data_IF_906986864999
#
_entry.id   IF_906986864999
#
_cell.length_a   1.000
_cell.length_b   1.000
_cell.length_c   1.000
_cell.angle_alpha   90.00
_cell.angle_beta   90.00
_cell.angle_gamma   90.00
#
_symmetry.space_group_name_H-M   'P 1'
#
loop_
_entity.id
_entity.type
_entity.pdbx_description
1 polymer ?
#
# COMPACT_ATOMS: atom_id res chain seq x y z
N UNK A 1 -56.12 -15.37 -24.71
CA UNK A 1 -55.70 -14.93 -23.44
C UNK A 1 -53.83 -15.46 -23.39
N UNK A 2 -53.35 -14.54 -23.51
CA UNK A 2 -52.05 -14.55 -23.43
C UNK A 2 -51.38 -14.44 -22.22
N UNK A 3 -51.07 -15.89 -22.02
CA UNK A 3 -50.08 -15.76 -20.48
C UNK A 3 -48.74 -15.41 -20.51
N UNK A 4 -48.54 -14.03 -19.93
CA UNK A 4 -46.94 -13.28 -19.94
C UNK A 4 -46.30 -14.08 -18.60
N UNK A 5 -45.47 -14.85 -19.24
CA UNK A 5 -44.59 -15.11 -18.69
C UNK A 5 -43.39 -15.04 -17.98
N UNK A 6 -43.35 -13.19 -18.07
CA UNK A 6 -41.84 -12.65 -17.52
C UNK A 6 -41.86 -11.77 -16.52
N UNK A 7 -42.90 -11.33 -15.92
CA UNK A 7 -42.37 -11.18 -14.18
C UNK A 7 -41.85 -11.84 -13.35
N UNK A 8 -41.20 -12.59 -13.48
CA UNK A 8 -40.55 -13.05 -12.56
C UNK A 8 -38.97 -12.68 -12.51
N UNK A 9 -38.52 -13.52 -13.83
CA UNK A 9 -37.16 -13.32 -14.36
C UNK A 9 -36.49 -11.77 -13.75
N UNK A 10 -37.41 -10.79 -14.50
CA UNK A 10 -37.08 -8.98 -14.46
C UNK A 10 -37.14 -8.54 -12.96
N UNK A 11 -37.93 -8.89 -11.93
CA UNK A 11 -37.82 -8.60 -10.52
C UNK A 11 -37.06 -9.41 -10.20
N UNK A 12 -36.28 -10.81 -9.94
CA UNK A 12 -35.06 -10.86 -9.63
C UNK A 12 -33.69 -10.13 -10.33
N UNK A 13 -33.66 -9.54 -11.30
CA UNK A 13 -32.87 -8.80 -11.91
C UNK A 13 -32.84 -7.50 -11.54
N UNK A 14 -34.16 -7.16 -11.28
CA UNK A 14 -34.27 -5.57 -10.88
C UNK A 14 -33.25 -5.47 -9.19
N UNK A 15 -33.50 -6.81 -8.40
CA UNK A 15 -33.21 -7.07 -7.05
C UNK A 15 -31.66 -7.07 -6.70
N UNK A 16 -31.13 -7.39 -8.31
CA UNK A 16 -29.76 -7.83 -8.19
C UNK A 16 -28.47 -6.63 -8.39
N UNK A 17 -29.82 -5.65 -8.93
CA UNK A 17 -28.92 -4.09 -9.76
C UNK A 17 -29.05 -3.01 -8.56
N UNK A 18 -29.93 -3.34 -7.27
CA UNK A 18 -30.44 -2.78 -5.90
C UNK A 18 -29.00 -3.26 -4.89
N UNK A 19 -28.65 -3.98 -5.45
CA UNK A 19 -27.54 -4.78 -4.48
C UNK A 19 -26.39 -3.86 -4.13
N UNK A 20 -25.98 -2.75 -5.32
CA UNK A 20 -25.05 -2.17 -5.03
C UNK A 20 -24.63 -0.71 -4.21
N UNK A 21 -24.92 -0.92 -3.15
CA UNK A 21 -24.95 0.08 -2.40
C UNK A 21 -23.65 0.58 -1.72
N UNK A 22 -23.20 2.06 -1.26
CA UNK A 22 -22.43 2.08 -0.68
C UNK A 22 -22.38 1.83 0.67
N UNK A 23 -21.74 1.48 1.75
CA UNK A 23 -21.54 1.13 3.30
C UNK A 23 -21.70 2.65 3.87
N UNK A 24 -22.87 2.84 4.81
CA UNK A 24 -22.89 3.84 5.26
C UNK A 24 -21.59 4.02 6.49
N UNK A 25 -21.39 2.88 6.93
CA UNK A 25 -20.29 2.96 8.17
C UNK A 25 -19.44 2.07 7.43
N UNK A 26 -18.18 2.13 8.38
CA UNK A 26 -16.70 1.12 7.71
C UNK A 26 -16.08 1.03 9.49
N UNK A 27 -15.31 0.05 9.40
CA UNK A 27 -14.44 -0.14 10.96
C UNK A 27 -13.07 0.27 9.85
N UNK A 28 -12.67 1.38 11.18
CA UNK A 28 -11.01 1.62 10.80
C UNK A 28 -10.10 0.89 11.99
N UNK A 29 -9.14 0.89 11.63
CA UNK A 29 -8.16 0.50 12.86
C UNK A 29 -6.66 0.97 12.39
N UNK A 30 -5.93 1.52 13.93
CA UNK A 30 -4.52 1.93 14.06
C UNK A 30 -3.66 1.35 14.85
N UNK A 31 -2.78 1.42 14.39
CA UNK A 31 -1.54 0.49 15.12
C UNK A 31 0.02 1.50 15.82
N UNK A 32 -0.12 1.49 17.00
CA UNK A 32 1.16 2.38 17.58
C UNK A 32 2.12 1.11 17.17
N UNK A 33 3.18 1.81 17.01
CA UNK A 33 4.17 0.85 16.35
C UNK A 33 5.65 1.56 17.29
N UNK A 34 6.19 0.29 18.02
CA UNK A 34 7.61 0.27 18.69
C UNK A 34 8.37 0.12 17.76
N UNK A 35 8.77 1.36 17.03
CA UNK A 35 10.02 1.27 16.06
C UNK A 35 11.21 0.30 16.25
N UNK A 36 11.39 -0.42 15.31
CA UNK A 36 12.81 -0.60 15.66
C UNK A 36 14.06 0.48 14.56
N UNK A 37 14.57 1.60 15.16
CA UNK A 37 15.46 2.10 15.27
C UNK A 37 16.87 1.74 14.21
N UNK A 38 17.34 2.87 13.18
CA UNK A 38 18.41 2.17 13.03
C UNK A 38 19.80 2.47 14.01
N UNK A 39 20.40 1.88 14.01
CA UNK A 39 22.13 3.00 14.66
C UNK A 39 22.53 3.96 14.08
N UNK A 40 22.96 4.81 15.09
CA UNK A 40 23.19 5.92 14.51
C UNK A 40 24.85 6.10 13.74
N UNK A 41 24.89 6.21 12.40
CA UNK A 41 26.29 6.11 11.37
C UNK A 41 26.31 7.69 10.89
N UNK A 42 27.56 8.03 10.88
CA UNK A 42 27.95 8.94 10.48
C UNK A 42 27.91 9.20 8.74
N UNK A 43 28.08 7.84 8.15
CA UNK A 43 27.58 7.32 7.21
C UNK A 43 26.71 6.89 6.82
N UNK A 44 26.47 6.88 5.11
CA UNK A 44 25.21 6.27 4.82
C UNK A 44 25.41 5.03 4.97
N UNK A 45 24.79 4.03 5.50
CA UNK A 45 24.81 2.22 5.44
C UNK A 45 24.35 1.99 3.89
N UNK A 46 25.28 0.46 3.41
CA UNK A 46 24.56 0.08 2.11
C UNK A 46 22.80 -0.36 1.76
N UNK A 47 22.45 -0.04 0.50
CA UNK A 47 20.56 -0.68 0.71
C UNK A 47 20.50 -1.10 1.02
N UNK A 48 21.68 -2.34 0.89
CA UNK A 48 21.12 -4.08 1.59
C UNK A 48 20.69 -4.33 2.91
N UNK A 49 21.24 -3.31 3.63
CA UNK A 49 21.77 -3.20 5.14
C UNK A 49 19.83 -2.08 5.79
N UNK A 50 20.00 -1.01 5.10
CA UNK A 50 18.38 0.01 4.80
C UNK A 50 17.30 -0.98 4.78
N UNK A 51 17.40 -1.90 3.42
CA UNK A 51 15.95 -2.77 3.48
C UNK A 51 16.43 -3.73 4.58
N UNK A 52 16.91 -4.36 4.76
CA UNK A 52 17.10 -5.00 6.18
C UNK A 52 16.19 -4.72 7.33
N UNK A 53 16.65 -3.62 7.57
CA UNK A 53 15.90 -2.62 8.73
C UNK A 53 14.18 -2.79 8.62
N UNK A 54 14.16 -2.42 7.19
CA UNK A 54 12.97 -2.38 6.70
C UNK A 54 11.82 -3.01 6.91
N UNK A 55 12.54 -4.06 6.46
CA UNK A 55 11.92 -5.46 6.57
C UNK A 55 11.58 -5.83 8.06
N UNK A 56 12.39 -5.76 8.70
CA UNK A 56 12.23 -6.10 10.37
C UNK A 56 11.04 -4.89 10.95
N UNK A 57 10.88 -3.80 10.39
CA UNK A 57 9.64 -3.02 10.90
C UNK A 57 8.65 -3.43 10.22
N UNK A 58 8.39 -3.81 8.89
CA UNK A 58 7.38 -4.23 8.08
C UNK A 58 6.83 -6.05 8.31
N UNK A 59 7.43 -6.47 8.84
CA UNK A 59 7.13 -7.96 9.73
C UNK A 59 6.21 -8.05 10.87
N UNK A 60 6.28 -6.61 11.54
CA UNK A 60 5.63 -6.30 12.52
C UNK A 60 4.23 -5.59 12.20
N UNK A 61 4.15 -4.48 11.39
CA UNK A 61 3.30 -4.23 10.48
C UNK A 61 2.49 -5.22 9.89
N UNK A 62 3.41 -5.96 9.17
CA UNK A 62 2.56 -7.33 8.57
C UNK A 62 1.36 -7.89 9.53
N UNK A 63 1.79 -8.03 10.83
CA UNK A 63 1.43 -9.01 11.54
C UNK A 63 -0.14 -8.03 12.33
N UNK A 64 0.33 -6.55 12.54
CA UNK A 64 -0.80 -5.76 12.80
C UNK A 64 -2.00 -5.45 11.46
N UNK A 65 -1.80 -5.59 10.24
CA UNK A 65 -2.60 -5.92 9.50
C UNK A 65 -3.13 -6.54 8.87
N UNK A 66 -2.72 -7.60 9.33
CA UNK A 66 -3.31 -9.23 9.57
C UNK A 66 -4.40 -9.53 10.30
N UNK A 67 -4.04 -8.96 11.52
CA UNK A 67 -4.90 -9.07 12.85
C UNK A 67 -6.30 -7.88 12.36
N UNK A 68 -5.89 -6.77 11.88
CA UNK A 68 -7.00 -5.58 11.82
C UNK A 68 -7.95 -6.54 10.58
N UNK A 69 -7.30 -6.86 9.68
CA UNK A 69 -8.39 -7.72 8.48
C UNK A 69 -8.98 -8.23 9.27
N UNK A 70 -8.59 -9.50 9.52
CA UNK A 70 -9.36 -10.64 10.42
C UNK A 70 -10.79 -10.37 11.36
N UNK A 71 -10.42 -8.83 11.84
CA UNK A 71 -11.57 -8.16 13.10
C UNK A 71 -12.18 -7.24 11.89
N UNK A 72 -12.12 -7.43 10.27
CA UNK A 72 -13.29 -6.93 9.54
C UNK A 72 -12.83 -4.95 9.27
N UNK A 73 -12.03 -4.84 10.10
CA UNK A 73 -11.05 -3.69 9.81
C UNK A 73 -11.36 -3.41 7.67
N UNK A 74 -11.89 -2.06 7.41
CA UNK A 74 -11.26 -1.59 6.33
C UNK A 74 -10.18 -1.14 5.55
N UNK A 75 -9.43 0.04 6.98
CA UNK A 75 -8.04 0.24 6.53
C UNK A 75 -8.00 0.41 7.66
N UNK A 76 -6.73 0.34 7.96
CA UNK A 76 -5.47 0.41 9.02
C UNK A 76 -4.45 1.62 8.58
N UNK A 77 -4.33 2.48 9.35
CA UNK A 77 -3.41 3.48 9.75
C UNK A 77 -1.89 3.32 10.62
N UNK A 78 -0.81 3.04 9.80
CA UNK A 78 0.34 3.14 10.82
C UNK A 78 1.26 4.70 10.46
N UNK A 79 2.12 4.67 12.01
CA UNK A 79 2.61 5.91 12.22
C UNK A 79 3.84 6.44 10.67
N UNK A 80 3.84 7.53 10.95
CA UNK A 80 4.78 8.71 10.49
C UNK A 80 6.57 7.92 11.06
N UNK A 81 7.40 7.74 10.22
CA UNK A 81 8.90 7.15 10.40
C UNK A 81 8.34 5.20 10.73
N UNK A 82 7.26 4.70 10.84
CA UNK A 82 7.35 3.34 11.40
C UNK A 82 7.93 2.09 10.70
N UNK A 83 8.70 3.02 9.55
CA UNK A 83 9.47 1.69 8.62
C UNK A 83 10.85 1.94 8.98
N UNK A 84 11.63 3.29 9.08
CA UNK A 84 12.96 3.60 8.60
C UNK A 84 13.06 4.29 10.32
N UNK A 85 12.43 5.05 10.97
CA UNK A 85 12.48 6.21 12.28
C UNK A 85 13.01 7.57 11.44
N UNK A 86 13.67 8.00 12.72
CA UNK A 86 13.60 9.69 12.61
C UNK A 86 15.17 10.19 12.85
N UNK A 87 16.02 9.42 12.70
CA UNK A 87 17.31 9.84 13.26
C UNK A 87 18.11 9.90 11.45
N UNK A 88 18.18 10.72 11.17
CA UNK A 88 19.21 11.31 9.28
C UNK A 88 19.66 12.17 9.53
N UNK A 89 20.45 12.55 8.42
CA UNK A 89 21.12 13.34 7.31
C UNK A 89 20.54 12.96 6.35
N UNK A 90 20.63 14.15 5.28
CA UNK A 90 20.53 14.04 3.95
C UNK A 90 21.32 12.75 3.24
N UNK A 91 22.19 12.92 3.61
CA UNK A 91 23.22 11.50 3.25
C UNK A 91 22.90 10.25 3.36
N UNK A 92 22.39 10.50 4.77
CA UNK A 92 22.39 8.74 5.84
C UNK A 92 21.33 8.29 5.53
N UNK A 93 19.98 9.02 4.93
CA UNK A 93 18.63 9.01 4.77
C UNK A 93 18.41 7.92 3.27
N UNK A 94 19.10 8.41 2.52
CA UNK A 94 19.52 8.19 0.63
C UNK A 94 19.28 6.52 1.24
N UNK A 95 20.14 5.65 1.29
CA UNK A 95 19.55 4.42 1.17
C UNK A 95 18.33 3.73 1.51
N UNK A 96 17.42 4.56 2.19
CA UNK A 96 16.27 4.32 2.17
C UNK A 96 15.06 4.35 1.51
N UNK A 97 15.74 5.39 0.80
CA UNK A 97 14.28 6.04 -0.28
C UNK A 97 14.24 5.32 -1.83
N UNK A 98 12.70 5.46 -1.87
CA UNK A 98 12.46 4.76 -3.70
C UNK A 98 11.89 6.25 -4.65
N UNK A 99 11.64 6.09 -5.58
CA UNK A 99 11.28 6.64 -6.12
C UNK A 99 10.02 6.44 -6.82
N UNK A 100 8.78 6.96 -5.48
CA UNK A 100 7.29 6.76 -6.13
C UNK A 100 6.06 7.64 -6.91
N UNK A 101 5.88 6.97 -7.84
CA UNK A 101 5.27 7.93 -8.88
C UNK A 101 3.68 7.94 -8.26
N UNK A 102 3.35 9.02 -9.42
CA UNK A 102 2.22 9.64 -9.18
C UNK A 102 1.37 8.52 -9.72
N UNK A 103 0.01 8.47 -8.50
CA UNK A 103 -1.00 7.29 -8.25
C UNK A 103 -1.67 7.15 -9.80
N UNK A 104 -1.78 8.06 -10.47
CA UNK A 104 -2.35 8.51 -12.16
C UNK A 104 -1.95 6.94 -13.13
N UNK A 105 -0.42 6.73 -12.57
CA UNK A 105 0.21 5.56 -13.12
C UNK A 105 -0.44 4.29 -13.27
N UNK A 106 -1.88 4.20 -12.38
CA UNK A 106 -2.45 3.51 -12.18
C UNK A 106 -1.83 1.80 -11.76
N UNK A 107 -0.73 1.65 -10.79
CA UNK A 107 0.33 0.29 -10.65
C UNK A 107 -0.13 -0.63 -9.85
N UNK A 108 -0.22 -1.53 -9.77
CA UNK A 108 -0.26 -2.43 -8.60
C UNK A 108 1.05 -3.33 -8.10
N UNK A 109 1.89 -2.75 -7.35
CA UNK A 109 3.42 -3.36 -7.35
C UNK A 109 3.33 -4.73 -7.59
N UNK A 110 2.63 -5.65 -6.87
CA UNK A 110 2.21 -7.15 -5.72
C UNK A 110 2.27 -7.71 -7.72
N UNK A 111 1.17 -7.02 -8.37
CA UNK A 111 1.28 -7.98 -9.90
C UNK A 111 1.93 -7.64 -10.81
N UNK A 112 2.82 -6.35 -10.72
CA UNK A 112 3.77 -6.40 -11.85
C UNK A 112 5.14 -5.00 -11.23
N UNK A 113 5.53 -6.01 -10.69
CA UNK A 113 6.75 -5.46 -9.84
C UNK A 113 7.74 -4.75 -10.68
N UNK A 114 7.97 -5.15 -11.98
CA UNK A 114 8.96 -4.51 -12.73
C UNK A 114 8.56 -3.30 -13.39
N UNK A 115 7.24 -3.04 -13.70
CA UNK A 115 7.36 -1.81 -13.72
C UNK A 115 7.90 -0.60 -13.91
N UNK A 116 8.15 -0.15 -12.39
CA UNK A 116 8.33 1.14 -11.86
C UNK A 116 10.23 1.22 -12.88
N UNK A 117 10.64 0.33 -12.47
CA UNK A 117 12.27 0.15 -13.48
C UNK A 117 12.25 0.21 -14.74
N UNK A 118 10.93 0.01 -15.61
CA UNK A 118 10.65 0.75 -16.79
C UNK A 118 10.43 1.73 -16.78
N UNK A 119 9.44 2.21 -15.74
CA UNK A 119 9.10 3.75 -16.14
C UNK A 119 10.59 4.79 -15.52
N UNK A 120 11.53 4.47 -14.78
CA UNK A 120 12.65 5.22 -14.17
C UNK A 120 13.45 5.10 -15.52
N UNK A 121 13.46 3.82 -16.41
CA UNK A 121 14.30 3.94 -17.32
C UNK A 121 14.06 4.57 -18.96
N UNK A 122 12.72 4.60 -18.88
CA UNK A 122 12.25 5.41 -19.86
C UNK A 122 12.74 7.10 -19.43
N UNK A 123 12.36 7.46 -18.50
CA UNK A 123 12.46 8.62 -17.61
C UNK A 123 13.76 9.39 -17.92
N UNK A 124 15.15 8.19 -17.94
CA UNK A 124 16.51 8.03 -18.00
C UNK A 124 16.95 8.56 -19.54
N UNK A 125 15.98 8.36 -20.45
CA UNK A 125 16.64 9.42 -21.83
C UNK A 125 16.42 10.13 -22.16
N UNK A 126 15.71 11.01 -20.93
CA UNK A 126 16.06 12.48 -21.23
C UNK A 126 16.84 13.10 -20.24
N UNK A 127 17.70 13.13 -19.57
CA UNK A 127 18.92 13.09 -18.81
C UNK A 127 20.09 12.79 -18.96
N UNK A 128 20.69 13.51 -20.53
CA UNK A 128 22.02 13.58 -20.50
C UNK A 128 22.83 14.04 -19.36
N UNK A 129 23.93 13.74 -18.38
CA UNK A 129 24.92 14.63 -17.76
C UNK A 129 25.90 14.59 -19.04
#
# INVERSE_FOLDING_TARGET
MIVSCVPKYTAILALLVLGVGALDTFIAAVYEHAVTLPNRTETPVLEKEALLLMHKNIDVLETAVKLAARQGAHIIVTPEDGIYGWVFTRETIYPYLEDIPDPGVNWIPCKDPQREWNLCTRGRQGVSL
#
